data_IF_218284222961
#
_entry.id   IF_218284222961
#
_cell.length_a   1.000
_cell.length_b   1.000
_cell.length_c   1.000
_cell.angle_alpha   90.00
_cell.angle_beta   90.00
_cell.angle_gamma   90.00
#
_symmetry.space_group_name_H-M   'P 1'
#
loop_
_entity.id
_entity.type
_entity.pdbx_description
1 polymer ?
#
# COMPACT_ATOMS: atom_id res chain seq x y z
N UNK A 1 -12.62 -16.93 4.65
CA UNK A 1 -12.04 -16.03 5.07
C UNK A 1 -13.02 -14.59 5.48
N UNK A 2 -13.97 -14.56 4.76
CA UNK A 2 -15.33 -13.64 4.98
C UNK A 2 -15.79 -13.89 6.80
N UNK A 3 -15.94 -15.42 7.06
CA UNK A 3 -16.66 -15.10 8.69
C UNK A 3 -15.26 -14.95 9.48
N UNK A 4 -14.18 -15.05 9.40
CA UNK A 4 -13.41 -14.54 10.18
C UNK A 4 -13.38 -13.09 10.40
N UNK A 5 -13.63 -12.65 8.99
CA UNK A 5 -13.14 -11.11 9.43
C UNK A 5 -14.30 -10.56 10.09
N UNK A 6 -15.81 -11.03 9.89
CA UNK A 6 -16.97 -10.60 10.53
C UNK A 6 -17.01 -10.92 11.88
N UNK A 7 -16.15 -12.38 12.37
CA UNK A 7 -16.24 -12.45 13.95
C UNK A 7 -15.54 -11.40 14.65
N UNK A 8 -14.07 -11.03 14.13
CA UNK A 8 -13.15 -9.92 14.66
C UNK A 8 -13.52 -8.68 14.75
N UNK A 9 -14.49 -8.57 13.66
CA UNK A 9 -14.77 -6.72 13.23
C UNK A 9 -16.23 -6.63 15.09
N UNK A 10 -17.05 -7.94 14.85
CA UNK A 10 -18.14 -8.04 15.55
C UNK A 10 -17.57 -7.88 16.90
N UNK A 11 -16.74 -8.87 17.24
CA UNK A 11 -15.95 -8.90 18.74
C UNK A 11 -15.05 -7.68 18.89
N UNK A 12 -14.97 -6.85 18.09
CA UNK A 12 -14.08 -5.38 18.37
C UNK A 12 -15.50 -4.62 18.18
N UNK A 13 -16.72 -4.50 17.92
CA UNK A 13 -18.02 -3.67 17.86
C UNK A 13 -17.83 -2.46 16.66
N UNK A 14 -17.21 -3.12 15.51
CA UNK A 14 -16.53 -2.25 14.31
C UNK A 14 -17.45 -2.48 13.23
N UNK A 15 -17.45 -2.04 12.47
CA UNK A 15 -18.20 -2.11 10.88
C UNK A 15 -16.27 -3.33 10.44
N UNK A 16 -16.75 -3.93 9.35
CA UNK A 16 -15.91 -4.74 8.74
C UNK A 16 -14.92 -3.70 8.38
N UNK A 17 -15.27 -3.02 7.33
CA UNK A 17 -14.24 -1.92 7.15
C UNK A 17 -13.55 -1.18 7.51
N UNK A 18 -13.93 -0.65 9.05
CA UNK A 18 -13.35 0.19 9.72
C UNK A 18 -12.65 -0.84 10.45
N UNK A 19 -12.19 -1.95 10.70
CA UNK A 19 -11.95 -3.22 11.66
C UNK A 19 -10.54 -3.33 10.44
N UNK A 20 -10.91 -3.58 9.56
CA UNK A 20 -9.80 -3.99 8.28
C UNK A 20 -8.95 -2.12 8.03
N UNK A 21 -9.20 -1.42 8.72
CA UNK A 21 -8.47 -0.18 8.68
C UNK A 21 -7.63 -0.54 9.64
N UNK A 22 -7.91 -0.57 10.77
CA UNK A 22 -7.43 -0.52 12.11
C UNK A 22 -6.16 -1.57 11.94
N UNK A 23 -6.67 -2.61 11.72
CA UNK A 23 -5.88 -4.04 11.56
C UNK A 23 -4.22 -2.95 10.75
N UNK A 24 -4.68 -2.66 9.39
CA UNK A 24 -3.77 -2.16 8.81
C UNK A 24 -2.55 -1.01 9.04
N UNK A 25 -3.36 -0.18 9.72
CA UNK A 25 -3.15 0.51 10.65
C UNK A 25 -2.19 0.20 11.93
N UNK A 26 -2.46 -0.82 12.46
CA UNK A 26 -1.67 -1.36 13.61
C UNK A 26 -0.73 -2.31 13.09
N UNK A 27 -0.56 -2.92 11.59
CA UNK A 27 0.73 -4.05 11.19
C UNK A 27 1.18 -3.33 9.83
N UNK A 28 1.13 -2.09 9.54
CA UNK A 28 1.38 -1.63 8.39
C UNK A 28 2.58 -0.67 8.95
N UNK A 29 3.91 -1.00 8.31
CA UNK A 29 4.84 0.33 9.14
C UNK A 29 4.96 1.41 8.42
N UNK A 30 5.05 2.97 8.84
CA UNK A 30 5.33 3.85 8.27
C UNK A 30 6.49 4.25 7.60
N UNK A 31 7.34 3.19 7.73
CA UNK A 31 9.20 3.54 7.27
C UNK A 31 8.62 2.09 6.55
N UNK A 32 9.08 2.21 5.43
CA UNK A 32 9.93 0.75 4.49
C UNK A 32 11.19 0.39 5.43
N UNK A 33 10.79 -1.14 5.66
CA UNK A 33 12.31 -2.00 5.73
C UNK A 33 14.02 -1.36 5.43
N UNK A 34 14.89 -2.05 6.20
CA UNK A 34 15.73 -1.18 5.58
C UNK A 34 16.45 -2.71 4.07
N UNK A 35 16.09 -3.66 4.14
CA UNK A 35 16.09 -4.28 3.05
C UNK A 35 15.59 -3.81 1.70
N UNK A 36 14.57 -2.87 1.92
CA UNK A 36 13.86 -2.25 1.09
C UNK A 36 14.36 -1.18 0.43
N UNK A 37 15.15 -0.66 1.44
CA UNK A 37 15.79 1.04 1.35
C UNK A 37 16.54 0.13 0.41
N UNK A 38 17.77 -0.54 0.82
CA UNK A 38 18.82 -1.05 -0.05
C UNK A 38 18.62 -1.21 -1.30
N UNK A 39 17.30 -1.97 -1.80
CA UNK A 39 17.25 -2.59 -3.20
C UNK A 39 16.91 -1.25 -3.82
N UNK A 40 16.82 -0.13 -3.60
CA UNK A 40 17.22 1.07 -4.47
C UNK A 40 18.72 1.41 -5.50
N UNK A 41 18.71 0.71 -6.38
CA UNK A 41 19.67 1.32 -7.19
C UNK A 41 20.74 -0.60 -7.18
N UNK A 42 19.81 -1.50 -6.69
CA UNK A 42 20.59 -3.03 -6.72
C UNK A 42 20.30 -3.66 -7.65
N UNK A 43 19.92 -3.25 -8.60
CA UNK A 43 19.77 -3.27 -10.33
C UNK A 43 20.31 -2.71 -10.95
N UNK A 44 21.78 -3.75 -11.34
CA UNK A 44 22.74 -3.29 -12.40
C UNK A 44 21.94 -2.98 -13.81
N UNK A 45 21.00 -3.74 -14.25
CA UNK A 45 20.56 -3.87 -15.60
C UNK A 45 19.40 -2.90 -15.78
N UNK A 46 19.07 -2.35 -14.49
CA UNK A 46 17.83 -1.48 -14.22
C UNK A 46 18.12 -0.42 -15.56
N UNK A 47 16.61 -0.40 -16.75
CA UNK A 47 16.73 0.51 -17.96
C UNK A 47 16.45 2.10 -16.92
N UNK A 48 17.74 2.88 -16.49
CA UNK A 48 17.56 4.51 -16.33
C UNK A 48 17.15 5.02 -17.97
N UNK A 49 16.52 5.69 -17.58
CA UNK A 49 16.05 6.41 -18.76
C UNK A 49 16.88 7.92 -18.26
N UNK A 50 17.77 7.92 -19.49
CA UNK A 50 18.82 9.24 -19.63
C UNK A 50 17.82 10.93 -19.40
N UNK A 51 16.57 10.95 -19.95
CA UNK A 51 15.22 11.77 -20.05
C UNK A 51 14.41 11.25 -19.41
N UNK A 52 13.89 12.39 -18.38
CA UNK A 52 12.62 11.80 -17.70
C UNK A 52 11.81 12.55 -18.95
N UNK A 53 10.35 11.53 -19.09
CA UNK A 53 9.29 12.32 -20.12
C UNK A 53 8.63 13.63 -19.61
N UNK A 54 8.20 14.27 -20.48
CA UNK A 54 7.61 15.59 -20.00
C UNK A 54 6.63 15.16 -18.72
N UNK A 55 6.42 15.80 -17.82
CA UNK A 55 5.10 15.61 -17.03
C UNK A 55 3.89 15.36 -17.30
N UNK A 56 3.49 14.27 -17.10
CA UNK A 56 2.50 13.38 -17.53
C UNK A 56 1.32 14.17 -17.27
N UNK A 57 0.26 14.69 -17.67
CA UNK A 57 -1.13 15.42 -17.35
C UNK A 57 -1.90 14.61 -16.07
N UNK A 58 -2.16 15.40 -15.03
CA UNK A 58 -3.48 14.63 -14.34
C UNK A 58 -4.16 14.31 -15.01
N UNK A 59 -4.55 13.34 -14.94
CA UNK A 59 -5.65 12.52 -15.11
C UNK A 59 -7.02 12.54 -13.92
N UNK A 60 -8.13 13.18 -14.19
CA UNK A 60 -9.43 12.57 -13.33
C UNK A 60 -9.33 10.99 -13.09
N UNK A 61 -9.39 10.94 -11.48
CA UNK A 61 -9.62 10.00 -11.22
C UNK A 61 -11.04 8.90 -11.87
N UNK A 62 -10.55 8.07 -12.37
CA UNK A 62 -12.22 7.40 -13.01
C UNK A 62 -12.65 6.97 -11.24
N UNK A 63 -14.55 7.71 -11.57
CA UNK A 63 -15.04 6.82 -10.47
C UNK A 63 -15.30 5.39 -10.60
N UNK A 64 -15.76 4.91 -9.33
CA UNK A 64 -16.41 4.17 -9.60
C UNK A 64 -17.89 4.27 -8.86
#
# INVERSE_FOLDING_TARGET
>A
MEALLAQAAQACGLSKSRWVAELIRQHARDVWPAECATLAGAFSDFPLRDELPLQGNDVPRIGF
#
